data_IF_357809642770
#
_entry.id   IF_357809642770
#
_cell.length_a   1.000
_cell.length_b   1.000
_cell.length_c   1.000
_cell.angle_alpha   90.00
_cell.angle_beta   90.00
_cell.angle_gamma   90.00
#
_symmetry.space_group_name_H-M   'P 1'
#
loop_
_entity.id
_entity.type
_entity.pdbx_description
1 polymer ?
#
# COMPACT_ATOMS: atom_id res chain seq x y z
N UNK A 1 46.07 -18.49 -27.54
CA UNK A 1 45.36 -17.24 -27.43
C UNK A 1 44.21 -17.11 -27.25
N UNK A 2 43.39 -17.59 -26.72
CA UNK A 2 41.91 -17.10 -26.40
C UNK A 2 41.41 -16.64 -25.32
N UNK A 3 41.06 -15.33 -25.45
CA UNK A 3 40.16 -14.49 -24.27
C UNK A 3 38.99 -14.93 -24.62
N UNK A 4 38.26 -15.18 -23.16
CA UNK A 4 37.09 -15.79 -22.75
C UNK A 4 36.64 -14.41 -22.22
N UNK A 5 35.11 -13.73 -23.25
CA UNK A 5 34.75 -12.83 -22.41
C UNK A 5 33.19 -13.62 -21.27
N UNK A 6 33.68 -12.61 -19.97
CA UNK A 6 32.76 -12.68 -19.40
C UNK A 6 31.62 -11.70 -19.15
N UNK A 7 30.31 -12.55 -19.52
CA UNK A 7 29.09 -11.58 -19.80
C UNK A 7 28.28 -11.84 -18.41
N UNK A 8 28.58 -10.37 -17.93
CA UNK A 8 27.79 -10.42 -16.68
C UNK A 8 26.06 -9.79 -17.48
N UNK A 9 25.02 -10.93 -17.01
CA UNK A 9 23.82 -10.36 -17.33
C UNK A 9 23.41 -9.55 -16.21
N UNK A 10 23.03 -8.51 -16.45
CA UNK A 10 21.98 -7.49 -15.35
C UNK A 10 21.01 -8.00 -15.73
N UNK A 11 20.17 -8.91 -14.67
CA UNK A 11 18.59 -8.95 -14.48
C UNK A 11 18.45 -7.68 -14.20
N UNK A 12 17.95 -6.71 -15.25
CA UNK A 12 16.55 -5.27 -14.20
C UNK A 12 15.33 -5.84 -13.86
N UNK A 13 15.26 -5.88 -13.15
CA UNK A 13 14.21 -6.24 -12.62
C UNK A 13 13.01 -5.05 -13.13
N UNK A 14 12.28 -5.33 -13.98
CA UNK A 14 11.25 -3.71 -14.65
C UNK A 14 10.29 -4.10 -13.47
N UNK A 15 10.09 -3.43 -12.70
CA UNK A 15 8.76 -3.05 -11.54
C UNK A 15 7.56 -2.44 -12.87
N UNK A 16 6.66 -3.36 -12.57
CA UNK A 16 5.50 -2.81 -13.81
C UNK A 16 5.07 -1.40 -13.20
N UNK A 17 5.93 -0.61 -14.45
CA UNK A 17 5.50 0.83 -14.54
C UNK A 17 3.65 1.00 -13.93
N UNK A 18 2.42 0.31 -14.26
CA UNK A 18 1.75 0.60 -14.33
C UNK A 18 0.79 -0.66 -13.18
N UNK A 19 1.41 -0.59 -12.35
CA UNK A 19 0.23 -1.05 -10.99
C UNK A 19 -0.36 -0.03 -10.63
N UNK A 20 -1.86 -0.21 -10.96
CA UNK A 20 -2.98 0.90 -10.77
C UNK A 20 -2.90 0.81 -9.29
N UNK A 21 -2.76 2.36 -8.89
CA UNK A 21 -2.42 2.39 -7.26
C UNK A 21 -3.79 2.36 -6.82
N UNK A 22 -3.82 1.34 -5.37
CA UNK A 22 -4.48 0.84 -4.44
C UNK A 22 -5.86 1.86 -4.07
N UNK A 23 -7.27 1.10 -4.00
CA UNK A 23 -7.86 2.37 -3.47
C UNK A 23 -7.34 1.61 -1.67
N UNK A 24 -7.90 3.40 -1.42
CA UNK A 24 -8.12 3.41 -0.09
C UNK A 24 -9.45 3.54 0.59
N UNK A 25 -9.70 3.50 1.81
CA UNK A 25 -10.93 4.00 2.58
C UNK A 25 -10.22 3.84 4.25
N UNK A 26 -10.93 5.12 5.28
CA UNK A 26 -10.89 4.93 6.60
C UNK A 26 -11.92 4.49 7.19
N UNK A 27 -12.04 3.15 7.91
CA UNK A 27 -13.25 2.70 8.60
C UNK A 27 -13.45 2.46 10.40
N UNK A 28 -14.27 2.55 10.40
CA UNK A 28 -14.23 2.15 11.92
C UNK A 28 -15.05 0.55 12.33
N UNK A 29 -13.80 -0.22 13.23
CA UNK A 29 -14.19 -1.87 13.53
C UNK A 29 -14.75 -1.77 14.94
N UNK A 30 -15.78 -2.29 15.24
CA UNK A 30 -16.64 -2.64 16.38
C UNK A 30 -14.96 -3.21 17.30
N UNK A 31 -14.67 -2.66 18.31
CA UNK A 31 -13.87 -3.59 19.73
C UNK A 31 -14.79 -3.84 21.10
N UNK A 32 -15.49 -5.36 21.23
CA UNK A 32 -16.01 -5.27 22.23
C UNK A 32 -15.42 -5.26 23.68
N UNK A 33 -14.06 -5.23 23.91
CA UNK A 33 -13.07 -5.30 24.64
C UNK A 33 -12.62 -3.68 25.04
N UNK A 34 -13.11 -3.16 24.25
CA UNK A 34 -12.65 -1.91 24.03
C UNK A 34 -14.25 -0.37 24.76
N UNK A 35 -13.60 0.69 25.08
CA UNK A 35 -14.89 1.72 25.13
C UNK A 35 -14.60 2.47 23.82
N UNK A 36 -13.91 2.33 22.41
CA UNK A 36 -13.80 2.82 21.29
C UNK A 36 -14.01 2.28 20.83
N UNK A 37 -14.01 2.18 19.56
CA UNK A 37 -13.77 1.52 18.05
C UNK A 37 -12.44 1.44 17.87
N UNK A 38 -11.92 0.95 16.77
CA UNK A 38 -10.66 0.94 16.13
C UNK A 38 -10.53 1.66 14.78
N UNK A 39 -10.21 2.70 14.64
CA UNK A 39 -9.82 3.18 13.36
C UNK A 39 -9.29 2.00 12.38
N UNK A 40 -9.01 1.53 11.47
CA UNK A 40 -8.30 1.24 10.26
C UNK A 40 -8.72 1.91 8.78
N UNK A 41 -7.34 1.57 8.17
CA UNK A 41 -6.94 1.79 6.79
C UNK A 41 -6.94 0.45 6.29
N UNK A 42 -8.17 0.94 5.63
CA UNK A 42 -8.77 -0.58 4.31
C UNK A 42 -7.88 -0.15 3.14
N UNK A 43 -6.83 -0.78 2.56
CA UNK A 43 -6.39 -0.54 1.52
C UNK A 43 -6.68 -2.27 0.93
N UNK A 44 -7.02 -1.81 -0.63
CA UNK A 44 -8.01 -3.13 -1.65
C UNK A 44 -7.56 -2.70 -3.04
N UNK A 45 -7.64 -3.86 -3.55
CA UNK A 45 -7.62 -3.51 -5.26
C UNK A 45 -8.89 -2.75 -5.87
N UNK A 46 -8.95 -1.61 -6.59
CA UNK A 46 -9.66 -0.95 -7.05
C UNK A 46 -10.19 -1.04 -8.75
N UNK A 47 -11.55 -0.32 -8.67
CA UNK A 47 -11.63 -0.55 -10.53
C UNK A 47 -11.28 1.17 -11.07
N UNK A 48 -11.19 1.81 -10.15
CA UNK A 48 -10.73 2.66 -10.36
C UNK A 48 -11.65 4.25 -9.73
N UNK A 49 -11.62 5.38 -9.89
CA UNK A 49 -12.74 6.70 -9.41
C UNK A 49 -12.04 6.68 -8.60
N UNK A 50 -13.00 7.86 -7.64
CA UNK A 50 -12.44 8.16 -5.67
C UNK A 50 -11.73 9.46 -6.53
N UNK A 51 -11.02 10.08 -5.14
CA UNK A 51 -10.14 11.31 -5.40
C UNK A 51 -8.70 10.53 -5.60
N UNK A 52 -7.36 11.14 -5.86
CA UNK A 52 -6.04 11.09 -6.05
C UNK A 52 -5.54 11.28 -5.08
N UNK A 53 -4.42 10.70 -4.16
CA UNK A 53 -4.18 10.72 -2.52
C UNK A 53 -2.71 10.47 -2.31
N UNK A 54 -1.84 11.40 -1.56
CA UNK A 54 -0.82 11.06 -1.40
C UNK A 54 -0.61 10.97 0.23
N UNK A 55 -0.44 9.46 0.69
CA UNK A 55 -0.27 8.81 1.77
C UNK A 55 0.74 8.63 2.79
N UNK A 56 0.86 9.43 3.86
CA UNK A 56 2.32 9.39 4.48
C UNK A 56 3.38 10.09 3.78
N UNK A 57 3.04 11.40 3.08
CA UNK A 57 3.94 12.25 2.34
C UNK A 57 4.23 13.66 3.52
N UNK A 58 5.58 13.98 3.61
CA UNK A 58 5.87 14.88 3.90
C UNK A 58 7.10 14.98 3.22
N UNK A 59 7.81 16.42 3.98
CA UNK A 59 8.89 16.79 3.61
C UNK A 59 10.56 15.91 4.35
N UNK A 60 9.89 14.82 4.91
CA UNK A 60 11.16 14.04 5.18
C UNK A 60 10.49 12.33 4.73
N UNK A 61 9.50 12.33 4.43
CA UNK A 61 9.10 10.95 3.49
C UNK A 61 8.34 11.08 2.53
N UNK A 62 8.78 10.41 1.55
CA UNK A 62 8.15 10.15 0.38
C UNK A 62 6.52 9.35 0.58
N UNK A 63 5.40 10.39 0.30
CA UNK A 63 4.37 9.72 0.34
C UNK A 63 4.09 8.21 -0.81
N UNK A 64 3.35 7.89 -0.86
CA UNK A 64 2.46 6.63 -1.12
C UNK A 64 0.94 7.19 -1.99
N UNK A 65 1.34 7.28 -3.40
CA UNK A 65 -0.11 7.27 -4.07
C UNK A 65 -1.40 6.08 -3.70
N UNK A 66 -2.58 6.78 -3.78
CA UNK A 66 -3.56 5.83 -3.29
C UNK A 66 -4.89 6.87 -3.95
N UNK A 67 -5.86 5.77 -4.14
CA UNK A 67 -7.41 6.56 -5.07
C UNK A 67 -8.13 6.18 -3.63
N UNK A 68 -8.02 7.13 -2.87
CA UNK A 68 -9.69 7.74 -1.64
C UNK A 68 -10.69 7.50 -2.20
N UNK A 69 -11.58 6.58 -1.32
CA UNK A 69 -13.02 6.15 -1.47
C UNK A 69 -13.67 5.52 -3.08
N UNK A 70 -12.19 5.33 -3.71
CA UNK A 70 -12.25 4.61 -5.36
C UNK A 70 -13.47 3.30 -4.69
N UNK A 71 -13.86 2.53 -6.16
CA UNK A 71 -15.14 1.20 -5.79
C UNK A 71 -14.26 0.19 -5.95
N UNK A 72 -14.45 -0.72 -4.90
CA UNK A 72 -13.67 -2.20 -4.70
C UNK A 72 -13.41 -2.83 -6.15
N UNK A 73 -12.75 -3.38 -6.11
CA UNK A 73 -13.17 -4.61 -7.51
C UNK A 73 -13.61 -5.60 -7.00
N UNK A 74 -14.36 -5.92 -8.04
CA UNK A 74 -15.18 -7.33 -7.90
C UNK A 74 -14.29 -8.41 -7.33
N UNK A 75 -14.44 -9.79 -6.82
CA UNK A 75 -13.33 -10.70 -6.63
C UNK A 75 -13.47 -11.16 -5.28
N UNK A 76 -12.75 -12.48 -4.92
CA UNK A 76 -11.94 -12.69 -3.78
C UNK A 76 -11.20 -12.68 -3.60
N UNK A 77 -10.81 -11.82 -2.81
CA UNK A 77 -9.33 -10.93 -2.19
C UNK A 77 -8.61 -11.83 -0.85
N UNK A 78 -7.13 -12.37 -0.88
CA UNK A 78 -6.73 -12.62 0.64
C UNK A 78 -6.95 -11.21 1.48
N UNK A 79 -7.29 -11.45 3.23
CA UNK A 79 -6.81 -10.46 3.33
C UNK A 79 -5.65 -10.53 4.46
N UNK A 80 -4.88 -9.33 4.64
CA UNK A 80 -3.98 -8.92 5.40
C UNK A 80 -4.26 -8.27 6.77
N UNK A 81 -4.15 -8.36 8.07
CA UNK A 81 -4.53 -7.61 8.70
C UNK A 81 -3.18 -7.16 9.16
N UNK A 82 -2.78 -5.83 9.43
CA UNK A 82 -1.50 -5.59 9.83
C UNK A 82 -1.67 -4.31 10.65
N UNK A 83 -1.20 -5.18 11.86
CA UNK A 83 -1.20 -3.79 13.35
C UNK A 83 0.14 -2.84 12.85
N UNK A 84 0.09 -1.47 13.53
CA UNK A 84 1.15 -0.81 13.30
C UNK A 84 1.22 -0.94 14.80
N UNK A 85 2.76 -0.37 15.12
CA UNK A 85 3.97 -0.24 16.06
C UNK A 85 2.96 0.55 17.09
N UNK A 86 3.43 0.14 18.30
CA UNK A 86 3.23 1.24 19.69
C UNK A 86 3.25 2.22 19.62
N UNK A 87 3.58 3.37 20.52
CA UNK A 87 3.86 4.93 20.72
C UNK A 87 4.27 5.92 19.87
N UNK A 88 4.94 5.43 18.80
CA UNK A 88 5.54 6.56 18.00
C UNK A 88 5.48 5.71 16.53
N UNK A 89 4.58 5.00 15.98
CA UNK A 89 4.21 4.38 14.66
C UNK A 89 2.95 5.17 14.62
N UNK A 90 3.04 5.48 13.11
CA UNK A 90 1.82 6.37 12.61
C UNK A 90 1.40 5.39 11.42
N UNK A 91 0.09 5.29 11.53
CA UNK A 91 -0.67 4.44 10.71
C UNK A 91 -0.27 4.78 9.01
N UNK A 92 0.10 5.60 8.85
CA UNK A 92 0.11 6.46 7.10
C UNK A 92 1.70 5.66 6.77
N UNK A 93 2.60 5.26 8.13
CA UNK A 93 4.06 4.99 7.26
C UNK A 93 3.83 3.39 7.15
N UNK A 94 2.66 2.79 7.14
CA UNK A 94 2.64 0.91 6.47
C UNK A 94 2.06 1.10 5.06
N UNK A 95 1.56 2.53 4.58
CA UNK A 95 0.52 2.35 3.37
C UNK A 95 1.89 1.84 2.41
N UNK A 96 2.83 1.99 2.44
CA UNK A 96 3.79 1.23 0.89
C UNK A 96 3.84 -0.08 1.30
N UNK A 97 3.30 -0.78 1.84
CA UNK A 97 3.61 -2.25 1.93
C UNK A 97 2.08 -2.71 1.31
N UNK A 98 0.74 -1.67 1.22
CA UNK A 98 -0.11 -2.21 0.73
C UNK A 98 -0.18 -1.59 -0.65
N UNK A 99 0.34 -0.21 -1.32
CA UNK A 99 0.21 0.29 -2.45
C UNK A 99 0.31 -0.04 -3.59
N UNK A 100 1.17 -1.59 -3.38
CA UNK A 100 1.55 -2.17 -4.97
C UNK A 100 0.79 -3.91 -4.69
#
# INVERSE_FOLDING_TARGET
MIVLILSVLFVACSSPDNVPAAGLRMIEVAAPDRDTPISVSLWYPTRGGGSHTEVGGNKVFQGVPAHQDADIAEGEFPVVLLAHGGLRANPTMSGWIASY
#
